data_IF_340856088026
#
_entry.id   IF_340856088026
#
_cell.length_a   1.000
_cell.length_b   1.000
_cell.length_c   1.000
_cell.angle_alpha   90.00
_cell.angle_beta   90.00
_cell.angle_gamma   90.00
#
_symmetry.space_group_name_H-M   'P 1'
#
loop_
_entity.id
_entity.type
_entity.pdbx_description
1 polymer ?
#
# COMPACT_ATOMS: atom_id res chain seq x y z
N UNK A 1 -13.81 -6.58 16.01
CA UNK A 1 -12.74 -5.74 15.69
C UNK A 1 -12.15 -6.86 14.69
N UNK A 2 -11.30 -6.27 13.22
CA UNK A 2 -10.85 -6.88 12.44
C UNK A 2 -9.29 -6.64 12.25
N UNK A 3 -8.38 -7.75 12.41
CA UNK A 3 -7.07 -7.44 12.23
C UNK A 3 -6.29 -8.56 11.45
N UNK A 4 -7.04 -9.54 10.82
CA UNK A 4 -7.25 -10.55 9.88
C UNK A 4 -7.58 -9.68 8.43
N UNK A 5 -6.53 -9.63 7.55
CA UNK A 5 -7.02 -9.55 6.21
C UNK A 5 -7.11 -11.00 5.32
N UNK A 6 -8.08 -11.22 4.60
CA UNK A 6 -7.74 -12.10 3.46
C UNK A 6 -8.93 -13.21 3.88
N UNK A 7 -9.17 -14.37 3.03
CA UNK A 7 -10.06 -15.49 2.76
C UNK A 7 -9.66 -16.64 2.90
N UNK A 8 -8.57 -17.01 2.01
CA UNK A 8 -7.74 -18.32 1.99
C UNK A 8 -6.15 -18.04 2.64
N UNK A 9 -5.35 -17.11 1.56
CA UNK A 9 -4.39 -16.17 2.11
C UNK A 9 -4.86 -15.26 3.33
N UNK A 10 -4.46 -15.38 4.62
CA UNK A 10 -4.67 -14.82 5.29
C UNK A 10 -3.54 -13.55 5.78
N UNK A 11 -3.76 -12.41 6.63
CA UNK A 11 -2.51 -12.03 7.21
C UNK A 11 -3.32 -10.94 8.76
N UNK A 12 -2.85 -12.02 9.56
CA UNK A 12 -3.32 -11.24 11.26
C UNK A 12 -1.97 -10.33 11.56
N UNK A 13 -2.26 -9.07 11.47
CA UNK A 13 -1.15 -7.79 12.11
C UNK A 13 -1.31 -7.69 13.47
N UNK A 14 -0.18 -7.91 14.52
CA UNK A 14 0.13 -7.12 15.40
C UNK A 14 0.99 -6.18 16.12
N UNK A 15 0.94 -5.30 17.33
CA UNK A 15 2.74 -4.44 17.71
C UNK A 15 1.60 -3.20 16.96
N UNK A 16 2.62 -2.12 17.53
CA UNK A 16 1.89 -0.62 17.43
C UNK A 16 4.05 -0.07 17.03
N UNK A 17 3.71 1.43 16.93
CA UNK A 17 4.99 2.03 16.64
C UNK A 17 5.55 2.36 17.72
N UNK A 18 5.73 2.60 18.94
CA UNK A 18 6.49 2.36 20.24
C UNK A 18 6.24 1.42 21.05
N UNK A 19 5.26 0.03 20.92
CA UNK A 19 5.77 -1.31 21.42
C UNK A 19 6.51 -1.53 20.89
N UNK A 20 7.39 -3.23 21.37
CA UNK A 20 8.45 -3.85 21.49
C UNK A 20 9.01 -4.26 19.86
N UNK A 21 7.76 -4.59 19.09
CA UNK A 21 8.29 -5.27 17.52
C UNK A 21 6.49 -4.72 16.94
N UNK A 22 6.92 -5.34 15.50
CA UNK A 22 5.47 -5.07 15.19
C UNK A 22 5.57 -6.75 14.07
N UNK A 23 4.38 -7.22 14.05
CA UNK A 23 4.52 -8.71 13.53
C UNK A 23 3.40 -8.92 13.05
N UNK A 24 3.02 -10.32 12.59
CA UNK A 24 2.12 -11.01 12.07
C UNK A 24 2.23 -12.39 11.93
N UNK A 25 1.13 -13.23 11.25
CA UNK A 25 0.84 -14.46 11.33
C UNK A 25 0.04 -14.43 9.57
N UNK A 26 1.09 -14.78 8.45
CA UNK A 26 0.26 -15.27 7.34
C UNK A 26 0.17 -16.79 7.56
N UNK A 27 -1.00 -16.74 7.36
CA UNK A 27 -1.67 -18.17 6.80
C UNK A 27 -2.61 -18.71 5.58
N UNK A 28 -2.18 -19.91 5.12
CA UNK A 28 -3.42 -19.98 3.79
C UNK A 28 -1.75 -19.84 2.86
N UNK A 29 -0.62 -19.72 3.42
CA UNK A 29 0.33 -19.55 2.22
C UNK A 29 0.75 -21.09 1.40
N UNK A 30 0.57 -21.80 0.18
CA UNK A 30 0.80 -22.71 -0.46
C UNK A 30 1.98 -23.92 -0.06
N UNK A 31 2.19 -24.84 0.42
CA UNK A 31 3.27 -25.58 0.61
C UNK A 31 4.52 -25.46 -0.91
N UNK A 32 5.87 -25.88 -0.13
CA UNK A 32 6.85 -25.90 -1.45
C UNK A 32 6.81 -24.49 -2.04
N UNK A 33 6.78 -23.48 -1.80
CA UNK A 33 7.46 -21.99 -2.40
C UNK A 33 8.59 -22.06 -1.93
N UNK A 34 9.55 -21.81 -2.48
CA UNK A 34 10.76 -21.07 -2.43
C UNK A 34 11.03 -19.92 -0.95
N UNK A 35 11.57 -19.31 -0.17
CA UNK A 35 11.83 -18.58 0.34
C UNK A 35 13.21 -17.46 -0.13
N UNK A 36 12.74 -16.86 -0.62
CA UNK A 36 14.05 -15.52 -0.40
C UNK A 36 13.79 -14.51 0.25
N UNK A 37 14.78 -15.06 1.56
CA UNK A 37 15.02 -13.72 2.70
C UNK A 37 15.49 -12.40 2.43
N UNK A 38 16.46 -12.23 1.45
CA UNK A 38 17.27 -11.66 0.28
C UNK A 38 15.78 -10.06 0.14
N UNK A 39 14.95 -11.18 -0.94
CA UNK A 39 13.48 -10.83 -1.17
C UNK A 39 12.67 -9.77 -0.52
N UNK A 40 12.08 -10.74 0.53
CA UNK A 40 11.50 -10.37 1.76
C UNK A 40 11.96 -8.67 2.33
N UNK A 41 13.35 -8.63 2.92
CA UNK A 41 14.20 -7.82 3.26
C UNK A 41 14.53 -6.97 2.17
N UNK A 42 14.75 -7.00 1.05
CA UNK A 42 14.21 -5.76 0.07
C UNK A 42 13.39 -4.61 -0.22
N UNK A 43 11.81 -6.07 -0.11
CA UNK A 43 10.54 -5.17 0.07
C UNK A 43 10.45 -4.42 1.03
N UNK A 44 10.90 -4.50 2.67
CA UNK A 44 10.74 -4.06 3.86
C UNK A 44 11.70 -2.81 3.89
N UNK A 45 13.05 -2.97 3.28
CA UNK A 45 14.03 -1.67 2.87
C UNK A 45 13.33 -0.86 2.16
N UNK A 46 12.31 -1.33 0.84
CA UNK A 46 11.60 -0.02 -0.04
C UNK A 46 10.80 0.92 1.07
N UNK A 47 10.09 -0.09 1.89
CA UNK A 47 8.69 0.79 3.12
C UNK A 47 9.47 1.22 3.87
N UNK A 48 11.05 1.24 4.63
CA UNK A 48 11.63 1.79 5.65
C UNK A 48 11.76 3.29 5.47
N UNK A 49 11.86 3.78 6.73
CA UNK A 49 12.44 5.33 7.13
C UNK A 49 13.46 5.88 6.96
N UNK A 50 13.97 6.95 6.05
CA UNK A 50 15.35 7.21 6.45
C UNK A 50 16.09 7.11 5.01
N UNK A 51 14.81 6.56 3.68
CA UNK A 51 15.88 6.20 2.52
C UNK A 51 16.01 7.34 1.99
N UNK A 52 15.84 8.69 1.58
CA UNK A 52 16.23 9.50 1.26
C UNK A 52 16.18 10.61 1.90
N UNK A 53 16.63 11.97 1.18
CA UNK A 53 16.67 13.38 1.61
C UNK A 53 14.83 13.87 1.48
N UNK A 54 14.10 12.93 0.40
CA UNK A 54 12.07 13.57 0.69
C UNK A 54 12.10 12.98 1.56
N UNK A 55 11.95 11.75 2.28
CA UNK A 55 11.38 10.77 3.90
C UNK A 55 12.13 11.12 4.56
N UNK A 56 11.15 11.01 6.40
CA UNK A 56 11.59 11.14 7.45
C UNK A 56 13.16 10.72 7.73
N UNK A 57 13.77 11.48 8.97
CA UNK A 57 15.10 11.47 9.17
C UNK A 57 15.18 10.25 10.22
N UNK A 58 14.14 9.10 10.45
CA UNK A 58 14.15 8.14 11.08
C UNK A 58 14.61 7.37 10.46
N UNK A 59 15.54 6.49 11.07
CA UNK A 59 16.69 5.54 10.67
C UNK A 59 15.73 3.88 11.28
N UNK A 60 15.58 3.25 10.60
CA UNK A 60 15.00 2.14 11.27
C UNK A 60 15.69 0.75 10.28
N UNK A 61 16.15 -0.59 11.02
CA UNK A 61 16.92 -1.39 9.89
C UNK A 61 15.50 -2.32 9.46
N UNK A 62 14.50 -2.28 10.02
CA UNK A 62 13.30 -3.15 9.66
C UNK A 62 13.97 -4.87 9.47
N UNK A 63 14.83 -5.36 9.90
CA UNK A 63 14.82 -6.99 9.86
C UNK A 63 13.67 -7.76 10.08
N UNK A 64 13.62 -8.49 9.32
CA UNK A 64 12.51 -9.27 9.62
C UNK A 64 13.07 -10.79 10.01
N UNK A 65 12.54 -11.35 10.87
CA UNK A 65 12.33 -12.64 11.66
C UNK A 65 11.41 -13.23 11.36
N UNK A 66 11.76 -14.56 9.71
CA UNK A 66 10.49 -15.72 10.16
C UNK A 66 10.51 -16.91 11.31
N UNK A 67 9.30 -17.08 12.34
CA UNK A 67 9.53 -18.02 13.43
C UNK A 67 9.06 -19.40 13.18
N UNK A 68 8.40 -19.55 12.08
CA UNK A 68 7.59 -20.87 11.60
C UNK A 68 7.28 -20.90 10.15
N UNK A 69 6.92 -21.73 9.75
CA UNK A 69 6.16 -22.30 8.55
C UNK A 69 7.43 -22.34 7.57
N UNK A 70 8.66 -22.06 7.73
CA UNK A 70 9.50 -22.74 6.56
C UNK A 70 10.36 -23.74 7.21
N UNK A 71 10.74 -24.88 6.13
CA UNK A 71 11.72 -25.70 6.66
C UNK A 71 12.29 -25.74 5.22
N UNK A 72 13.84 -26.04 5.57
CA UNK A 72 14.81 -26.18 4.16
C UNK A 72 14.60 -25.48 3.16
N UNK A 73 14.59 -23.65 3.46
CA UNK A 73 14.09 -22.75 2.68
C UNK A 73 13.23 -22.99 1.46
N UNK A 74 11.68 -24.06 2.12
CA UNK A 74 10.29 -23.97 1.63
C UNK A 74 9.24 -23.52 2.57
N UNK A 75 8.28 -22.80 1.91
CA UNK A 75 6.75 -22.91 2.71
C UNK A 75 6.73 -24.14 3.00
N UNK A 76 6.02 -24.77 4.09
CA UNK A 76 5.47 -25.86 4.71
C UNK A 76 4.13 -26.12 4.35
N UNK A 77 3.00 -24.54 4.45
CA UNK A 77 1.85 -25.18 4.38
C UNK A 77 1.16 -24.97 5.74
N UNK A 78 1.94 -24.45 6.76
CA UNK A 78 1.72 -24.38 7.91
C UNK A 78 1.70 -22.33 8.26
N UNK A 79 1.09 -21.99 9.35
CA UNK A 79 1.44 -20.27 9.55
C UNK A 79 2.76 -20.09 9.50
N UNK A 80 3.05 -19.05 8.86
CA UNK A 80 4.46 -18.36 8.84
C UNK A 80 4.49 -17.32 9.90
N UNK A 81 5.11 -16.71 11.02
CA UNK A 81 4.96 -16.13 12.44
C UNK A 81 5.83 -15.14 11.85
N UNK A 82 5.80 -14.03 12.11
CA UNK A 82 6.88 -13.38 11.60
C UNK A 82 7.09 -11.86 12.64
N UNK A 83 8.32 -11.44 12.82
CA UNK A 83 8.48 -10.31 13.73
C UNK A 83 9.31 -9.25 13.25
N UNK A 84 9.60 -7.90 13.50
CA UNK A 84 10.10 -6.98 13.26
C UNK A 84 10.38 -6.07 14.64
N UNK A 85 11.52 -5.94 14.98
CA UNK A 85 11.77 -5.20 16.58
C UNK A 85 11.53 -3.81 16.22
N UNK A 86 11.38 -3.24 17.19
CA UNK A 86 11.32 -1.56 17.17
C UNK A 86 12.82 -1.15 17.47
N UNK A 87 13.76 -0.09 17.12
CA UNK A 87 15.05 -0.13 17.60
C UNK A 87 15.03 1.10 18.10
N UNK A 88 14.71 2.50 17.20
CA UNK A 88 14.53 3.78 16.78
C UNK A 88 13.59 5.04 17.43
N UNK A 89 12.56 4.13 18.34
CA UNK A 89 11.62 5.02 18.88
C UNK A 89 12.24 6.09 20.26
N UNK A 90 11.40 7.45 19.88
CA UNK A 90 12.04 8.33 20.94
C UNK A 90 10.77 8.36 21.60
N UNK A 91 9.70 8.07 22.02
CA UNK A 91 9.11 8.09 22.96
C UNK A 91 8.40 9.90 23.69
N UNK A 92 9.76 10.19 23.82
CA UNK A 92 10.02 11.54 24.89
C UNK A 92 9.32 12.58 23.85
N UNK A 93 9.44 12.23 22.12
CA UNK A 93 9.18 13.67 21.10
C UNK A 93 7.49 13.85 21.19
N UNK A 94 6.98 13.03 21.73
CA UNK A 94 5.24 12.47 21.74
C UNK A 94 4.89 13.10 22.83
N UNK A 95 5.19 13.47 23.78
CA UNK A 95 4.62 13.98 25.08
C UNK A 95 3.67 15.33 24.93
N UNK A 96 4.41 16.31 23.99
CA UNK A 96 2.80 17.42 23.66
C UNK A 96 1.98 17.03 23.12
N UNK A 97 2.14 15.90 23.10
CA UNK A 97 0.50 15.13 22.10
C UNK A 97 -0.04 14.68 23.04
N UNK A 98 -0.02 13.92 24.58
CA UNK A 98 -0.55 13.60 25.30
C UNK A 98 -2.02 14.62 25.80
N UNK A 99 -2.04 15.24 25.32
CA UNK A 99 -3.55 16.32 26.32
C UNK A 99 -4.27 16.85 24.95
N UNK A 100 -3.92 16.54 23.71
CA UNK A 100 -4.10 17.49 22.51
C UNK A 100 -4.45 16.38 21.67
N UNK A 101 -5.76 16.45 20.13
CA UNK A 101 -6.03 15.77 19.33
C UNK A 101 -5.44 16.80 18.04
N UNK A 102 -4.12 16.25 17.42
CA UNK A 102 -3.43 16.51 15.85
C UNK A 102 -4.90 16.78 15.13
N UNK A 103 -4.96 17.90 14.50
CA UNK A 103 -5.85 17.90 13.28
C UNK A 103 -5.46 16.70 12.10
N UNK A 104 -6.66 16.34 11.73
CA UNK A 104 -6.63 15.13 10.83
C UNK A 104 -6.09 14.02 10.73
N UNK A 105 -5.71 13.67 12.00
CA UNK A 105 -4.90 12.41 12.80
C UNK A 105 -6.12 11.55 13.52
N UNK A 106 -5.95 10.61 13.46
CA UNK A 106 -6.67 9.58 14.35
C UNK A 106 -6.88 9.73 15.88
N UNK A 107 -6.17 10.53 16.21
CA UNK A 107 -6.17 10.91 17.83
C UNK A 107 -7.18 11.00 18.41
N UNK A 108 -8.42 12.02 18.06
CA UNK A 108 -9.65 12.06 18.21
C UNK A 108 -10.47 10.78 18.42
N UNK A 109 -10.80 10.47 16.94
CA UNK A 109 -11.16 8.73 16.44
C UNK A 109 -10.93 7.37 17.38
N UNK A 110 -9.54 7.69 17.58
CA UNK A 110 -9.66 6.33 18.79
C UNK A 110 -9.65 6.58 20.22
N UNK A 111 -9.45 7.87 20.65
CA UNK A 111 -9.99 8.34 21.93
C UNK A 111 -11.48 7.90 22.09
N UNK A 112 -12.40 8.39 21.21
CA UNK A 112 -13.77 8.19 21.07
C UNK A 112 -14.24 6.91 21.45
N UNK A 113 -13.31 5.84 19.87
CA UNK A 113 -13.92 4.57 20.03
C UNK A 113 -13.10 3.72 21.24
N UNK A 114 -11.97 4.05 21.75
CA UNK A 114 -11.64 2.89 22.89
C UNK A 114 -11.06 3.68 24.44
N UNK A 115 -11.57 5.06 24.65
CA UNK A 115 -11.77 5.57 25.62
C UNK A 115 -10.05 5.92 26.12
N UNK A 116 -8.80 5.18 25.50
CA UNK A 116 -7.72 5.53 25.43
C UNK A 116 -7.07 5.54 24.44
N UNK A 117 -5.84 6.35 24.33
CA UNK A 117 -4.95 6.05 23.05
C UNK A 117 -3.86 6.11 23.43
N UNK A 118 -2.58 5.67 22.33
CA UNK A 118 -0.86 5.29 21.94
C UNK A 118 -0.47 6.68 21.70
N UNK A 119 -0.27 7.84 22.58
CA UNK A 119 0.12 9.55 22.26
C UNK A 119 1.19 9.24 21.36
N UNK A 120 2.09 8.00 21.59
CA UNK A 120 3.40 8.11 21.25
C UNK A 120 3.27 7.50 19.80
N UNK A 121 3.99 8.32 18.87
CA UNK A 121 3.96 8.10 17.15
C UNK A 121 2.33 7.69 16.27
N UNK A 122 1.47 7.30 17.22
CA UNK A 122 -0.21 6.69 17.11
C UNK A 122 -0.34 5.58 17.24
N UNK A 123 0.34 4.67 17.62
CA UNK A 123 0.37 3.42 17.90
C UNK A 123 -0.37 2.40 16.19
N UNK A 124 -1.41 1.86 16.16
CA UNK A 124 -2.27 1.33 15.12
C UNK A 124 -2.89 2.13 14.40
N UNK A 125 -2.43 3.68 14.04
CA UNK A 125 -2.51 4.41 13.62
C UNK A 125 -1.42 4.67 12.57
N UNK A 126 -0.04 4.54 12.97
CA UNK A 126 1.12 4.67 12.18
C UNK A 126 1.37 3.91 11.38
N UNK A 127 1.95 4.29 10.12
CA UNK A 127 2.91 3.99 8.75
C UNK A 127 3.53 3.18 9.63
N UNK A 128 4.14 2.63 10.31
CA UNK A 128 4.96 1.45 11.22
C UNK A 128 4.19 0.38 11.00
N UNK A 129 3.14 0.24 10.81
CA UNK A 129 2.26 -1.17 10.95
C UNK A 129 2.35 -1.91 9.65
N UNK A 130 2.46 -1.13 8.50
CA UNK A 130 2.30 -1.50 7.40
C UNK A 130 3.64 -2.55 7.13
N UNK A 131 4.67 -2.32 7.93
CA UNK A 131 5.67 -3.50 8.20
C UNK A 131 5.58 -4.66 7.95
N UNK A 132 4.09 -5.24 8.28
CA UNK A 132 3.12 -6.35 8.11
C UNK A 132 2.58 -6.99 7.02
N UNK A 133 2.62 -5.67 6.69
CA UNK A 133 1.42 -5.72 5.08
C UNK A 133 2.66 -5.92 3.89
N UNK A 134 3.81 -5.34 4.02
CA UNK A 134 4.84 -5.40 3.19
C UNK A 134 5.11 -6.92 3.59
N UNK A 135 5.39 -7.61 4.65
CA UNK A 135 5.97 -9.26 4.85
C UNK A 135 5.07 -10.25 4.21
N UNK A 136 3.82 -10.03 4.29
CA UNK A 136 2.82 -10.65 3.47
C UNK A 136 2.57 -10.21 2.38
N UNK A 137 2.78 -9.15 1.71
CA UNK A 137 2.81 -9.00 0.38
C UNK A 137 4.47 -9.62 -0.65
N UNK A 138 5.04 -9.42 0.04
CA UNK A 138 6.20 -10.61 -0.75
C UNK A 138 6.23 -11.72 -0.16
N UNK A 139 5.89 -12.41 0.15
CA UNK A 139 5.70 -13.97 0.60
C UNK A 139 4.45 -13.91 -0.52
N UNK A 140 3.32 -13.29 -0.60
CA UNK A 140 2.44 -13.58 -1.37
C UNK A 140 2.53 -13.32 -2.82
N UNK A 141 3.79 -12.37 -3.33
CA UNK A 141 4.76 -12.10 -4.38
C UNK A 141 5.30 -13.28 -4.61
N UNK A 142 6.20 -13.78 -3.86
CA UNK A 142 6.58 -15.41 -3.94
C UNK A 142 5.89 -16.25 -4.29
N UNK A 143 4.76 -16.44 -4.33
CA UNK A 143 3.93 -17.61 -5.18
C UNK A 143 3.38 -16.77 -6.54
N UNK A 144 3.30 -15.66 -6.39
CA UNK A 144 2.77 -14.85 -7.69
C UNK A 144 3.73 -14.65 -8.70
N UNK A 145 4.91 -14.68 -8.13
CA UNK A 145 6.12 -15.33 -9.18
C UNK A 145 6.30 -16.32 -10.30
N UNK A 146 5.92 -17.83 -9.68
CA UNK A 146 5.63 -19.26 -9.86
C UNK A 146 4.75 -19.09 -11.18
N UNK A 147 3.27 -18.20 -10.75
CA UNK A 147 2.12 -18.14 -11.46
C UNK A 147 2.64 -17.03 -12.93
N UNK A 148 3.89 -16.55 -12.72
CA UNK A 148 3.82 -15.17 -14.01
C UNK A 148 3.24 -14.35 -13.86
N UNK A 149 2.85 -13.93 -12.34
CA UNK A 149 2.40 -12.72 -12.28
C UNK A 149 3.27 -11.41 -11.53
N UNK A 150 3.22 -10.99 -12.45
CA UNK A 150 4.06 -9.49 -11.33
C UNK A 150 3.03 -8.05 -11.23
N UNK A 151 3.66 -7.64 -10.34
CA UNK A 151 2.99 -6.47 -9.47
C UNK A 151 3.87 -5.48 -9.66
N UNK A 152 3.55 -4.08 -10.02
CA UNK A 152 4.22 -2.70 -10.05
C UNK A 152 3.62 -1.69 -9.89
N UNK A 153 3.93 -0.98 -8.84
CA UNK A 153 3.33 0.30 -8.39
C UNK A 153 4.30 1.46 -8.05
N UNK A 154 4.22 2.61 -9.33
CA UNK A 154 4.69 3.50 -9.11
C UNK A 154 4.16 5.07 -8.76
N UNK A 155 4.95 6.60 -8.13
CA UNK A 155 4.11 7.55 -7.97
C UNK A 155 3.67 7.99 -9.23
N UNK A 156 2.55 8.50 -9.36
CA UNK A 156 2.22 9.02 -10.69
C UNK A 156 1.52 10.53 -10.45
N UNK A 157 1.45 10.62 -9.21
CA UNK A 157 1.09 12.06 -8.83
C UNK A 157 1.65 12.78 -7.62
N UNK A 158 2.61 14.34 -7.56
CA UNK A 158 2.70 14.57 -6.48
C UNK A 158 2.09 15.93 -6.84
N UNK A 159 1.03 16.43 -5.49
CA UNK A 159 0.53 17.95 -5.78
C UNK A 159 -0.07 17.70 -7.09
N UNK A 160 0.17 18.92 -7.65
CA UNK A 160 -0.31 19.08 -8.79
C UNK A 160 0.24 18.71 -9.76
N UNK A 161 1.41 17.94 -9.60
CA UNK A 161 2.42 17.52 -10.64
C UNK A 161 1.88 15.84 -10.82
N UNK A 162 1.84 15.80 -12.22
CA UNK A 162 0.98 14.51 -12.69
C UNK A 162 1.72 14.14 -14.28
N UNK A 163 1.52 12.31 -14.34
CA UNK A 163 2.17 12.13 -15.22
C UNK A 163 1.04 11.92 -16.17
N UNK A 164 1.06 11.62 -17.10
CA UNK A 164 -0.01 10.82 -17.86
C UNK A 164 -0.85 9.65 -17.59
N UNK A 165 -2.02 9.33 -17.70
CA UNK A 165 -2.75 8.53 -17.38
C UNK A 165 -2.97 7.10 -18.13
N UNK A 166 -2.11 6.54 -18.77
CA UNK A 166 -1.34 5.58 -19.49
C UNK A 166 -0.81 5.11 -19.33
N UNK A 167 -0.15 3.93 -18.22
CA UNK A 167 0.59 3.19 -17.80
C UNK A 167 1.84 2.28 -18.90
N UNK A 168 1.50 1.99 -20.03
CA UNK A 168 2.13 2.02 -21.63
C UNK A 168 2.81 2.66 -21.87
N UNK A 169 2.70 3.91 -21.51
CA UNK A 169 3.74 4.78 -22.30
C UNK A 169 5.06 4.67 -20.99
N UNK A 170 5.71 4.17 -20.47
CA UNK A 170 6.35 4.16 -19.21
C UNK A 170 6.97 2.66 -18.88
N UNK A 171 8.09 2.56 -18.73
CA UNK A 171 9.06 2.02 -18.47
C UNK A 171 9.40 1.41 -16.97
N UNK A 172 8.27 0.48 -16.50
CA UNK A 172 7.96 0.64 -15.16
C UNK A 172 9.35 -0.21 -14.29
N UNK A 173 10.29 -1.03 -14.94
CA UNK A 173 11.69 -0.95 -14.83
C UNK A 173 12.39 0.38 -13.58
N UNK A 174 12.17 1.57 -14.66
CA UNK A 174 12.57 2.99 -13.96
C UNK A 174 12.62 3.16 -12.75
N UNK A 175 10.94 2.61 -12.07
CA UNK A 175 10.02 3.04 -10.73
C UNK A 175 11.92 3.19 -9.50
N UNK A 176 12.56 2.45 -9.08
CA UNK A 176 13.59 2.52 -8.36
C UNK A 176 14.66 3.16 -8.78
N UNK A 177 14.76 3.80 -9.93
CA UNK A 177 15.81 4.42 -10.70
C UNK A 177 15.78 6.04 -9.85
N UNK A 178 14.70 6.30 -8.88
CA UNK A 178 14.79 7.34 -8.34
C UNK A 178 14.17 7.54 -6.91
N UNK A 179 14.39 8.48 -5.76
CA UNK A 179 13.84 8.58 -4.60
C UNK A 179 12.24 9.16 -4.29
N UNK A 180 11.62 9.49 -5.31
CA UNK A 180 10.04 9.53 -5.49
C UNK A 180 9.29 8.20 -6.20
N UNK A 181 10.28 7.00 -6.74
CA UNK A 181 9.58 5.98 -7.15
C UNK A 181 8.70 6.48 -8.59
N UNK A 182 9.54 7.44 -9.45
CA UNK A 182 8.36 7.75 -10.64
C UNK A 182 9.30 7.28 -11.87
N UNK A 183 8.67 6.55 -12.93
CA UNK A 183 9.06 5.86 -13.77
C UNK A 183 9.92 6.72 -14.81
N UNK A 184 9.24 7.90 -14.76
CA UNK A 184 9.88 8.75 -15.87
C UNK A 184 10.78 10.15 -15.24
N UNK A 185 12.19 10.14 -15.52
CA UNK A 185 13.11 10.90 -14.74
C UNK A 185 12.81 12.18 -14.97
N UNK A 186 11.99 13.26 -15.44
CA UNK A 186 12.40 14.41 -15.68
C UNK A 186 11.07 14.85 -15.14
N UNK A 187 9.98 14.15 -15.14
CA UNK A 187 9.05 14.29 -13.84
C UNK A 187 9.02 13.97 -12.63
N UNK A 188 9.85 13.00 -11.93
CA UNK A 188 10.39 12.49 -11.25
C UNK A 188 11.37 13.12 -10.39
N UNK A 189 12.24 14.82 -11.05
CA UNK A 189 13.19 15.80 -10.72
C UNK A 189 12.19 16.98 -10.28
N UNK A 190 11.11 17.07 -11.21
CA UNK A 190 10.08 18.12 -10.73
C UNK A 190 9.41 17.93 -9.32
N UNK A 191 8.74 16.44 -9.59
CA UNK A 191 8.12 16.12 -8.15
C UNK A 191 8.96 16.24 -6.74
N UNK A 192 10.01 15.44 -6.75
CA UNK A 192 11.39 15.35 -6.12
C UNK A 192 11.56 16.99 -5.34
N UNK A 193 11.67 18.15 -6.33
CA UNK A 193 12.01 19.60 -6.23
C UNK A 193 10.66 20.09 -5.67
N UNK A 194 9.57 19.56 -5.59
CA UNK A 194 8.30 19.80 -5.03
C UNK A 194 8.09 19.45 -3.67
N UNK A 195 8.46 18.40 -3.45
CA UNK A 195 8.48 17.86 -2.04
C UNK A 195 10.26 18.29 -1.19
N UNK A 196 10.71 18.97 -1.80
CA UNK A 196 12.00 19.36 -1.08
C UNK A 196 11.49 20.72 -0.59
N UNK A 197 10.76 21.72 -1.41
CA UNK A 197 10.04 23.16 -1.18
C UNK A 197 8.98 22.82 -0.05
N UNK A 198 8.29 22.04 -0.35
CA UNK A 198 7.16 21.53 0.54
C UNK A 198 7.38 21.78 1.87
N UNK A 199 8.80 20.52 2.18
CA UNK A 199 9.60 20.28 3.25
C UNK A 199 10.07 21.45 3.78
N UNK A 200 10.58 22.26 3.39
CA UNK A 200 11.66 23.41 3.56
C UNK A 200 10.37 24.65 4.31
N UNK A 201 9.09 24.26 4.15
CA UNK A 201 8.38 25.11 4.63
C UNK A 201 7.25 24.63 5.40
N UNK A 202 8.38 23.18 5.77
CA UNK A 202 7.45 22.75 7.26
C UNK A 202 5.92 22.24 7.27
N UNK A 203 5.77 21.69 5.47
CA UNK A 203 4.19 20.97 5.33
C UNK A 203 4.41 19.75 4.38
N UNK A 204 3.29 19.32 4.05
CA UNK A 204 3.03 18.07 3.45
C UNK A 204 2.66 18.43 2.53
N UNK A 205 2.74 17.08 1.34
CA UNK A 205 1.91 16.89 0.17
C UNK A 205 1.37 15.64 -0.18
N UNK A 206 0.34 15.74 -0.89
CA UNK A 206 -0.19 13.90 -1.20
C UNK A 206 0.33 13.69 -2.57
N UNK A 207 -0.43 12.51 -3.31
CA UNK A 207 -0.47 12.72 -4.55
C UNK A 207 -0.92 11.15 -5.18
N UNK A 208 -0.83 10.33 -6.14
CA UNK A 208 -1.23 9.42 -6.41
C UNK A 208 0.11 8.27 -6.80
N UNK A 209 -0.16 7.47 -6.32
CA UNK A 209 0.13 6.28 -6.80
C UNK A 209 -0.21 5.05 -7.69
N UNK A 210 -0.02 4.45 -8.67
CA UNK A 210 -0.47 3.69 -9.56
C UNK A 210 -0.18 2.62 -9.56
N UNK A 211 -0.94 1.54 -9.58
CA UNK A 211 -0.47 -0.25 -9.85
C UNK A 211 -0.70 -0.71 -10.79
N UNK A 212 -0.13 -1.58 -11.37
CA UNK A 212 -0.58 -2.48 -12.64
C UNK A 212 0.27 -3.67 -11.87
N UNK A 213 -1.15 -4.73 -12.44
CA UNK A 213 -0.72 -6.25 -12.04
C UNK A 213 -1.07 -6.86 -13.95
N UNK A 214 0.12 -7.56 -14.22
CA UNK A 214 0.57 -8.49 -15.50
C UNK A 214 0.71 -9.69 -15.16
N UNK A 215 0.24 -10.29 -16.45
CA UNK A 215 -0.43 -11.99 -16.40
C UNK A 215 -0.75 -12.47 -14.95
N UNK A 216 -2.40 -12.11 -14.77
CA UNK A 216 -3.06 -12.39 -14.10
C UNK A 216 -4.20 -12.87 -14.37
N UNK A 217 -4.43 -14.21 -15.23
CA UNK A 217 -5.58 -15.15 -16.05
C UNK A 217 -6.95 -14.42 -15.32
N UNK A 218 -7.67 -14.41 -16.87
CA UNK A 218 -9.25 -14.54 -16.33
C UNK A 218 -9.73 -15.56 -15.20
N UNK A 219 -10.48 -14.93 -14.56
CA UNK A 219 -11.69 -15.64 -13.96
C UNK A 219 -11.77 -15.59 -12.22
N UNK A 220 -10.62 -14.27 -11.83
CA UNK A 220 -10.34 -14.38 -10.24
C UNK A 220 -11.41 -13.10 -9.96
N UNK A 221 -12.11 -13.53 -9.09
CA UNK A 221 -13.08 -12.51 -8.36
C UNK A 221 -14.36 -12.91 -8.46
N UNK A 222 -15.63 -11.87 -7.81
CA UNK A 222 -16.49 -12.78 -8.04
C UNK A 222 -17.77 -11.66 -8.51
N UNK A 223 -19.07 -12.15 -8.97
CA UNK A 223 -19.80 -11.58 -9.78
C UNK A 223 -20.73 -10.60 -9.31
N UNK A 224 -21.19 -10.34 -7.78
CA UNK A 224 -21.63 -9.82 -6.85
C UNK A 224 -20.67 -9.07 -5.65
N UNK A 225 -20.93 -9.98 -4.80
CA UNK A 225 -19.99 -9.11 -3.25
C UNK A 225 -18.56 -9.50 -3.48
N UNK A 226 -18.00 -9.15 -3.17
CA UNK A 226 -16.18 -9.62 -3.14
C UNK A 226 -15.95 -9.68 -4.73
N UNK A 227 -16.04 -8.56 -5.46
CA UNK A 227 -15.88 -7.91 -6.45
C UNK A 227 -14.24 -8.08 -6.50
N UNK A 228 -13.28 -8.42 -7.95
CA UNK A 228 -11.92 -8.26 -7.48
C UNK A 228 -11.57 -6.53 -7.24
N UNK A 229 -12.46 -5.70 -8.25
CA UNK A 229 -11.96 -4.43 -7.76
C UNK A 229 -12.61 -3.88 -6.46
N UNK A 230 -13.62 -4.08 -6.06
CA UNK A 230 -14.34 -4.06 -4.47
C UNK A 230 -13.02 -4.62 -3.35
N UNK A 231 -12.24 -6.02 -3.60
CA UNK A 231 -11.50 -6.14 -2.91
C UNK A 231 -10.07 -5.72 -2.80
N UNK A 232 -9.32 -4.91 -4.09
CA UNK A 232 -8.68 -4.08 -4.43
C UNK A 232 -8.84 -2.84 -3.63
N UNK A 233 -10.01 -2.19 -3.67
CA UNK A 233 -10.40 -1.07 -3.25
C UNK A 233 -10.39 -0.96 -1.96
N UNK A 234 -11.29 -1.91 -1.26
CA UNK A 234 -11.27 -1.96 0.56
C UNK A 234 -9.60 -2.60 0.89
N UNK A 235 -8.83 -3.30 0.27
CA UNK A 235 -7.21 -3.52 0.25
C UNK A 235 -6.79 -1.70 0.71
N UNK A 236 -6.61 -1.01 -0.54
CA UNK A 236 -5.97 -0.11 -0.88
C UNK A 236 -6.73 1.53 -0.12
N UNK A 237 -8.03 1.31 0.66
CA UNK A 237 -8.55 2.18 1.57
C UNK A 237 -8.36 1.77 2.71
N UNK A 238 -7.56 0.42 3.08
CA UNK A 238 -7.23 0.25 4.26
C UNK A 238 -5.81 0.78 4.69
N UNK A 239 -5.21 0.97 3.66
CA UNK A 239 -3.74 2.15 4.01
C UNK A 239 -3.94 3.22 4.54
N UNK A 240 -2.92 3.34 5.45
CA UNK A 240 -3.16 5.21 6.35
C UNK A 240 -2.56 6.09 5.39
N UNK A 241 -3.30 7.36 5.16
CA UNK A 241 -3.42 8.44 4.43
C UNK A 241 -4.29 8.40 3.18
N UNK A 242 -4.81 7.10 2.73
CA UNK A 242 -5.72 6.40 1.46
C UNK A 242 -6.69 7.32 1.62
N UNK A 243 -7.23 7.87 0.39
CA UNK A 243 -8.71 9.09 0.27
C UNK A 243 -9.31 8.28 -0.78
N UNK A 244 -8.81 7.92 -2.17
CA UNK A 244 -9.82 7.59 -3.31
C UNK A 244 -8.66 6.50 -3.40
N UNK A 245 -9.88 5.67 -4.73
CA UNK A 245 -9.07 4.39 -5.50
C UNK A 245 -10.33 4.26 -6.21
N UNK A 246 -9.34 4.22 -7.25
CA UNK A 246 -10.43 4.06 -9.35
C UNK A 246 -9.24 3.50 -10.05
N UNK A 247 -10.01 2.88 -10.61
CA UNK A 247 -9.46 1.47 -11.43
C UNK A 247 -10.17 1.79 -13.31
N UNK A 248 -8.91 1.13 -14.03
CA UNK A 248 -9.40 1.31 -15.59
C UNK A 248 -9.72 2.66 -15.74
N UNK A 249 -10.27 3.67 -16.69
CA UNK A 249 -10.31 4.42 -16.80
C UNK A 249 -11.22 5.64 -15.90
N UNK A 250 -11.94 5.01 -14.67
CA UNK A 250 -12.27 5.33 -13.27
C UNK A 250 -13.62 6.46 -13.53
N UNK A 251 -13.07 7.14 -13.01
CA UNK A 251 -14.01 8.68 -13.10
C UNK A 251 -13.65 9.49 -14.38
N UNK A 252 -13.18 9.24 -15.21
CA UNK A 252 -12.74 9.48 -16.67
C UNK A 252 -13.93 9.25 -17.38
N UNK A 253 -13.92 7.90 -17.39
CA UNK A 253 -15.11 7.34 -18.07
C UNK A 253 -16.37 7.91 -17.90
N UNK A 254 -16.70 8.63 -16.66
CA UNK A 254 -18.34 9.23 -16.48
C UNK A 254 -18.69 10.23 -17.20
N UNK A 255 -17.60 10.91 -18.42
CA UNK A 255 -17.57 11.79 -19.03
C UNK A 255 -18.03 11.30 -20.53
N UNK A 256 -17.59 10.00 -20.56
CA UNK A 256 -17.56 9.37 -22.13
C UNK A 256 -18.63 8.49 -22.53
N UNK A 257 -18.99 8.59 -23.57
CA UNK A 257 -20.20 7.87 -23.99
C UNK A 257 -20.01 5.96 -24.10
N UNK A 258 -20.41 5.45 -23.79
CA UNK A 258 -20.39 3.53 -23.90
C UNK A 258 -20.09 3.68 -24.97
N UNK A 259 -20.08 3.51 -26.32
CA UNK A 259 -19.13 3.34 -27.40
C UNK A 259 -17.52 3.62 -27.62
N UNK A 260 -16.91 4.41 -26.57
CA UNK A 260 -15.87 5.19 -26.80
C UNK A 260 -14.99 4.11 -25.51
N UNK A 261 -16.02 3.49 -24.46
CA UNK A 261 -14.82 3.03 -23.57
C UNK A 261 -15.42 1.82 -23.52
N UNK A 262 -15.99 0.58 -24.43
CA UNK A 262 -16.37 -0.56 -24.52
C UNK A 262 -14.93 -1.27 -24.89
N UNK A 263 -14.98 -2.16 -24.36
CA UNK A 263 -13.44 -3.19 -24.87
C UNK A 263 -13.76 -3.67 -25.78
N UNK A 264 -13.43 -4.15 -27.14
CA UNK A 264 -13.87 -4.87 -28.16
C UNK A 264 -13.04 -6.13 -27.69
N UNK A 265 -13.43 -6.91 -27.87
CA UNK A 265 -13.04 -8.73 -27.83
C UNK A 265 -13.11 -9.26 -29.41
N UNK A 266 -11.38 -9.49 -29.27
CA UNK A 266 -10.60 -9.76 -30.60
C UNK A 266 -9.97 -10.99 -30.16
N UNK A 267 -10.16 -11.64 -31.56
CA UNK A 267 -9.19 -13.21 -31.54
C UNK A 267 -7.53 -12.86 -32.05
N UNK A 268 -6.78 -13.03 -31.20
CA UNK A 268 -5.16 -13.14 -30.83
C UNK A 268 -4.73 -14.59 -30.78
N UNK A 269 -4.39 -15.13 -32.12
CA UNK A 269 -4.10 -16.21 -32.60
C UNK A 269 -4.61 -17.45 -31.17
N UNK A 270 -6.15 -17.58 -31.07
CA UNK A 270 -6.81 -18.50 -30.34
C UNK A 270 -7.13 -17.82 -29.28
N UNK A 271 -6.55 -16.62 -28.90
CA UNK A 271 -6.75 -15.93 -27.52
C UNK A 271 -7.94 -15.07 -27.73
N UNK A 272 -8.97 -15.24 -26.82
CA UNK A 272 -9.50 -14.16 -26.97
C UNK A 272 -8.95 -13.01 -25.95
N UNK A 273 -8.89 -11.63 -26.35
CA UNK A 273 -8.59 -10.67 -25.90
C UNK A 273 -9.18 -9.39 -26.01
N UNK A 274 -8.93 -8.00 -25.34
CA UNK A 274 -10.08 -6.96 -25.64
C UNK A 274 -8.90 -6.13 -26.22
N UNK A 275 -9.41 -5.38 -27.51
CA UNK A 275 -8.25 -4.24 -27.96
C UNK A 275 -8.04 -2.87 -27.30
N UNK A 276 -8.85 -2.39 -26.27
CA UNK A 276 -8.17 -1.82 -25.54
C UNK A 276 -8.62 -2.01 -23.90
N UNK A 277 -8.01 -1.44 -23.03
CA UNK A 277 -8.30 -2.14 -21.42
C UNK A 277 -8.72 -0.69 -20.65
N UNK A 278 -9.91 -0.25 -21.21
CA UNK A 278 -10.72 0.87 -20.73
C UNK A 278 -11.18 0.35 -19.17
N UNK A 279 -11.62 -1.16 -19.39
CA UNK A 279 -12.05 -1.69 -17.62
C UNK A 279 -11.04 -2.03 -16.72
N UNK A 280 -9.87 -1.51 -16.91
CA UNK A 280 -8.76 -2.13 -15.97
C UNK A 280 -8.38 -3.57 -16.08
N UNK A 281 -8.70 -4.39 -16.84
CA UNK A 281 -8.53 -5.88 -17.01
C UNK A 281 -9.75 -6.59 -15.68
N UNK A 282 -10.71 -5.83 -15.67
CA UNK A 282 -12.17 -6.14 -14.58
C UNK A 282 -13.33 -6.43 -15.30
N UNK A 283 -13.99 -7.04 -15.65
CA UNK A 283 -15.43 -6.90 -16.10
C UNK A 283 -16.57 -7.66 -15.25
N UNK A 284 -17.33 -7.24 -14.65
CA UNK A 284 -18.35 -7.95 -13.99
C UNK A 284 -18.00 -8.29 -12.65
N UNK A 285 -17.10 -7.75 -11.84
CA UNK A 285 -16.22 -8.18 -11.01
C UNK A 285 -15.26 -9.10 -10.98
N UNK A 286 -14.80 -9.48 -11.96
CA UNK A 286 -13.88 -11.27 -12.26
C UNK A 286 -12.94 -10.53 -13.43
N UNK A 287 -11.75 -11.12 -13.29
CA UNK A 287 -10.33 -10.47 -14.56
C UNK A 287 -10.74 -10.76 -15.43
N UNK A 288 -10.38 -10.15 -16.57
CA UNK A 288 -10.50 -10.79 -18.46
C UNK A 288 -9.26 -11.34 -18.77
N UNK A 289 -8.07 -11.18 -17.85
CA UNK A 289 -6.69 -11.90 -18.66
C UNK A 289 -6.33 -10.68 -18.88
N UNK A 290 -7.01 -9.09 -19.10
CA UNK A 290 -5.67 -8.60 -19.94
C UNK A 290 -5.15 -7.36 -18.24
N UNK A 291 -3.80 -6.70 -18.57
CA UNK A 291 -3.16 -6.10 -17.15
C UNK A 291 -4.55 -5.47 -16.47
N UNK A 292 -4.23 -5.48 -15.21
CA UNK A 292 -5.08 -4.71 -14.10
C UNK A 292 -4.27 -3.91 -13.67
N UNK A 293 -5.08 -2.45 -13.84
CA UNK A 293 -4.58 -1.18 -13.04
C UNK A 293 -5.12 -0.51 -12.54
N UNK A 294 -5.26 0.42 -11.68
CA UNK A 294 -5.57 1.44 -10.50
C UNK A 294 -4.99 2.16 -10.22
N UNK A 295 -5.46 3.13 -9.52
CA UNK A 295 -4.73 4.25 -8.87
C UNK A 295 -5.31 4.60 -7.40
N UNK A 296 -4.50 4.81 -6.45
CA UNK A 296 -4.73 4.75 -4.98
C UNK A 296 -4.28 6.43 -4.83
N UNK A 297 -5.28 7.22 -4.13
CA UNK A 297 -5.06 8.86 -3.38
C UNK A 297 -4.64 8.98 -2.24
N UNK A 298 -3.21 9.71 -2.17
CA UNK A 298 -2.52 9.87 -0.50
C UNK A 298 -3.35 11.12 -0.33
N UNK A 299 -4.06 11.41 0.93
CA UNK A 299 -3.89 13.15 1.40
C UNK A 299 -2.55 13.22 1.77
N UNK A 300 -1.96 14.48 1.76
CA UNK A 300 -0.85 15.07 3.10
C UNK A 300 -0.76 14.03 4.19
N UNK A 301 0.23 14.19 4.48
CA UNK A 301 0.45 13.98 5.94
C UNK A 301 0.17 14.86 7.32
N UNK A 302 -1.18 14.25 8.12
CA UNK A 302 -1.43 15.18 9.12
C UNK A 302 -0.64 16.28 10.30
N UNK A 303 0.70 15.40 10.23
CA UNK A 303 1.61 16.24 11.32
C UNK A 303 2.41 17.41 10.19
N UNK A 304 1.99 18.42 10.93
CA UNK A 304 2.68 19.80 10.19
C UNK A 304 3.88 20.13 11.01
N UNK A 305 5.01 20.63 10.97
CA UNK A 305 5.83 21.19 11.76
C UNK A 305 4.98 23.01 11.75
N UNK A 306 4.15 23.15 11.18
CA UNK A 306 3.62 24.04 11.44
C UNK A 306 2.67 24.58 12.18
N UNK A 307 2.63 25.72 13.55
CA UNK A 307 1.31 25.69 14.56
C UNK A 307 0.12 25.77 13.50
N UNK A 308 -0.18 24.89 14.48
CA UNK A 308 -2.15 24.18 13.99
C UNK A 308 -2.95 24.68 15.52
N UNK A 309 -4.52 25.18 14.98
CA UNK A 309 -4.93 25.23 16.32
C UNK A 309 -5.91 23.81 16.63
N UNK A 310 -6.00 23.52 17.32
CA UNK A 310 -6.78 22.45 17.45
C UNK A 310 -7.51 22.43 19.21
N UNK A 311 -8.05 21.52 19.84
CA UNK A 311 -8.21 21.65 21.04
C UNK A 311 -7.74 20.07 21.55
N UNK A 312 -7.87 20.83 23.16
CA UNK A 312 -7.28 19.14 24.44
C UNK A 312 -8.46 18.50 24.58
N UNK A 313 -8.05 17.92 25.25
CA UNK A 313 -9.19 16.38 25.91
C UNK A 313 -10.20 16.88 26.07
N UNK A 314 -10.38 18.08 26.76
CA UNK A 314 -11.44 19.06 27.56
C UNK A 314 -12.58 20.01 26.39
N UNK A 315 -11.94 19.84 25.50
CA UNK A 315 -12.29 20.64 24.54
C UNK A 315 -11.98 22.50 24.46
N UNK A 316 -11.01 22.22 25.13
CA UNK A 316 -10.61 23.63 25.28
C UNK A 316 -9.88 23.90 23.84
N UNK A 317 -9.98 25.34 23.25
CA UNK A 317 -8.93 25.57 21.82
C UNK A 317 -7.40 26.01 22.36
N UNK A 318 -6.76 25.47 21.96
CA UNK A 318 -4.88 25.53 21.83
C UNK A 318 -4.48 25.51 20.49
N UNK A 319 -2.69 25.89 20.65
CA UNK A 319 -2.14 26.10 19.26
C UNK A 319 -1.24 24.90 19.70
N UNK A 320 -1.57 23.97 18.78
CA UNK A 320 -0.19 22.63 18.97
C UNK A 320 0.75 22.98 17.84
N UNK A 321 2.03 22.95 18.26
CA UNK A 321 3.28 22.63 17.19
C UNK A 321 4.00 21.59 17.49
N UNK A 322 3.84 20.84 16.57
CA UNK A 322 4.40 19.38 16.72
C UNK A 322 5.55 19.08 16.53
N UNK A 323 6.59 18.86 17.50
CA UNK A 323 8.10 18.51 16.95
C UNK A 323 8.39 17.17 16.56
N UNK A 324 9.47 16.78 15.48
CA UNK A 324 9.91 15.16 15.01
C UNK A 324 10.25 15.23 13.86
N UNK A 325 10.33 13.93 13.55
CA UNK A 325 10.96 13.52 12.39
C UNK A 325 9.54 12.63 11.91
N UNK A 326 8.73 13.67 10.76
CA UNK A 326 7.82 13.15 9.85
C UNK A 326 8.37 13.17 8.64
N UNK A 327 7.32 12.48 7.49
CA UNK A 327 7.40 12.32 6.13
C UNK A 327 6.91 13.60 5.47
N UNK A 328 7.67 14.46 4.76
CA UNK A 328 6.93 15.64 3.75
C UNK A 328 6.08 15.06 2.68
N UNK A 329 6.23 13.68 2.15
CA UNK A 329 5.41 12.94 1.16
C UNK A 329 5.63 11.53 1.78
N UNK A 330 4.35 11.17 1.45
CA UNK A 330 4.22 9.42 1.59
C UNK A 330 4.74 8.82 0.75
N UNK A 331 4.48 9.22 -0.49
CA UNK A 331 4.16 8.18 -1.40
C UNK A 331 5.32 7.77 -2.12
N UNK A 332 6.32 7.81 -1.66
CA UNK A 332 7.44 7.26 -1.89
C UNK A 332 7.73 5.90 -0.91
N UNK A 333 7.12 6.07 0.26
CA UNK A 333 7.22 4.36 0.91
C UNK A 333 5.63 3.79 1.07
N UNK A 334 4.64 4.49 0.44
CA UNK A 334 3.51 3.90 -0.29
C UNK A 334 3.70 2.78 -1.19
N UNK A 335 4.18 2.94 -1.94
CA UNK A 335 4.65 2.35 -3.21
C UNK A 335 4.65 0.78 -2.86
N UNK A 336 5.93 0.58 -2.42
CA UNK A 336 5.78 -1.10 -1.96
C UNK A 336 4.60 -1.32 -0.88
N UNK A 337 3.58 -0.80 -0.46
CA UNK A 337 2.63 -0.41 0.71
C UNK A 337 1.17 -1.27 -0.58
N UNK A 338 1.19 -0.49 -1.61
CA UNK A 338 0.23 -0.66 -2.63
C UNK A 338 0.29 -2.18 -3.36
N UNK A 339 1.65 -2.41 -3.72
CA UNK A 339 1.79 -3.47 -4.43
C UNK A 339 1.92 -4.77 -3.57
N UNK A 340 2.31 -4.70 -2.32
CA UNK A 340 1.94 -5.76 -1.14
C UNK A 340 0.47 -6.31 -1.07
N UNK A 341 -0.61 -4.83 -1.24
CA UNK A 341 -1.71 -5.36 -0.68
C UNK A 341 -2.64 -5.90 -1.78
N UNK A 342 -1.79 -5.33 -3.04
CA UNK A 342 -2.48 -6.05 -4.41
C UNK A 342 -1.80 -7.50 -4.77
N UNK A 343 -0.92 -7.62 -4.74
CA UNK A 343 -0.69 -9.20 -4.37
C UNK A 343 -1.26 -10.15 -3.29
N UNK A 344 -1.29 -9.57 -2.42
CA UNK A 344 -2.25 -10.54 -1.48
C UNK A 344 -3.85 -10.57 -1.91
N UNK A 345 -4.19 -9.63 -2.19
CA UNK A 345 -5.52 -9.91 -2.97
C UNK A 345 -5.76 -10.74 -4.49
N UNK A 346 -4.49 -10.81 -4.85
CA UNK A 346 -4.15 -11.57 -6.65
C UNK A 346 -4.84 -12.58 -6.10
N UNK A 347 -3.40 -13.14 -4.86
CA UNK A 347 -3.34 -14.53 -4.58
C UNK A 347 -4.17 -15.14 -3.69
N UNK A 348 -4.84 -14.37 -2.91
CA UNK A 348 -6.13 -14.58 -2.16
C UNK A 348 -6.97 -15.05 -3.26
N UNK A 349 -7.70 -14.68 -3.97
CA UNK A 349 -8.33 -14.82 -5.50
C UNK A 349 -8.04 -15.40 -6.21
N UNK A 350 -6.89 -15.67 -6.31
CA UNK A 350 -6.38 -17.14 -6.95
C UNK A 350 -6.61 -18.25 -6.20
N UNK A 351 -6.11 -18.51 -4.97
CA UNK A 351 -6.64 -19.97 -4.46
C UNK A 351 -8.10 -20.25 -4.02
N UNK A 352 -9.05 -18.98 -4.15
CA UNK A 352 -10.49 -19.13 -4.30
C UNK A 352 -10.92 -19.53 -5.77
N UNK A 353 -10.53 -19.48 -6.19
CA UNK A 353 -10.50 -19.98 -7.61
C UNK A 353 -10.03 -21.25 -8.17
N UNK A 354 -9.31 -21.75 -7.08
CA UNK A 354 -8.69 -23.41 -7.05
C UNK A 354 -9.85 -23.85 -7.16
N UNK A 355 -10.65 -23.53 -6.25
CA UNK A 355 -11.83 -24.03 -5.49
C UNK A 355 -13.31 -24.53 -5.88
N UNK A 356 -13.44 -23.83 -7.15
CA UNK A 356 -14.73 -23.16 -8.28
C UNK A 356 -14.81 -24.83 -9.12
N UNK A 357 -13.96 -25.17 -9.53
CA UNK A 357 -14.42 -26.17 -10.59
C UNK A 357 -13.16 -27.56 -10.10
N UNK A 358 -14.07 -29.15 -10.33
CA UNK A 358 -13.41 -30.20 -9.87
C UNK A 358 -12.65 -30.69 -10.80
N UNK A 359 -11.80 -29.64 -12.00
CA UNK A 359 -11.08 -30.42 -13.19
C UNK A 359 -9.21 -30.04 -12.53
#
# INVERSE_FOLDING_TARGET
MRNTFGHIFTLTSFGESHGEAVGGVVDGMPAGIDIDDAFIQHELDRRRPGQSRITTARKEPDRVTLLSGVMEGKTTGCPIGFIVGNTNQHSADYDNLRNVFRPSHADYTYYKKYGIRDHRGGGRASARITIARCVGGALAKLALRKLGISIKAYTSQVGPIALQRDYSLYDLSLTESNPVRCPDPEMAQKMQQLIEEVKADGDTIGGVVTCVVKGCPAGLGEPEFDKLHAQLAAAMLSINAVKGFEYGDGFEACSQRGSQVNDVFVNDHGRIVTKTNHSGGIQGGISNGEDIYFRVAFKPVATLLKPQTTVDLTGKETTLQVRGRHDPCVLPRAVPVVEAMAAMVILDNYLLNKTIKLD
#
